data_IF_399677700282
#
_entry.id   IF_399677700282
#
_cell.length_a   1.000
_cell.length_b   1.000
_cell.length_c   1.000
_cell.angle_alpha   90.00
_cell.angle_beta   90.00
_cell.angle_gamma   90.00
#
_symmetry.space_group_name_H-M   'P 1'
#
loop_
_entity.id
_entity.type
_entity.pdbx_description
1 polymer ?
#
# COMPACT_ATOMS: atom_id res chain seq x y z
N UNK A 1 22.88 -33.12 -46.92
CA UNK A 1 23.15 -32.92 -45.51
C UNK A 1 21.62 -33.27 -44.80
N UNK A 2 21.18 -34.41 -44.33
CA UNK A 2 20.22 -35.11 -43.60
C UNK A 2 19.15 -34.25 -42.88
N UNK A 3 17.81 -33.65 -42.61
CA UNK A 3 16.92 -32.74 -42.17
C UNK A 3 16.69 -33.61 -40.85
N UNK A 4 16.93 -34.74 -41.28
CA UNK A 4 16.61 -35.45 -39.46
C UNK A 4 17.28 -35.39 -38.94
N UNK A 5 18.73 -35.01 -39.09
CA UNK A 5 19.71 -35.12 -38.20
C UNK A 5 20.22 -33.68 -37.71
N UNK A 6 19.51 -32.45 -38.72
CA UNK A 6 19.18 -30.66 -37.96
C UNK A 6 18.18 -30.60 -36.85
N UNK A 7 17.01 -31.50 -36.80
CA UNK A 7 15.86 -31.26 -36.06
C UNK A 7 16.11 -32.24 -34.68
N UNK A 8 17.24 -33.11 -34.75
CA UNK A 8 17.42 -33.52 -33.41
C UNK A 8 18.44 -32.65 -32.54
N UNK A 9 19.60 -32.07 -33.57
CA UNK A 9 20.60 -31.28 -32.98
C UNK A 9 19.83 -29.73 -32.06
N UNK A 10 18.46 -29.51 -33.66
CA UNK A 10 18.10 -28.25 -32.71
C UNK A 10 17.30 -28.70 -31.58
N UNK A 11 16.42 -29.76 -31.29
CA UNK A 11 15.52 -29.99 -30.38
C UNK A 11 16.26 -30.29 -28.90
N UNK A 12 17.59 -30.81 -29.36
CA UNK A 12 18.57 -31.24 -27.89
C UNK A 12 19.31 -29.40 -27.48
N UNK A 13 19.52 -28.36 -28.37
CA UNK A 13 20.02 -27.54 -28.40
C UNK A 13 18.62 -26.83 -27.75
N UNK A 14 17.63 -27.12 -27.64
CA UNK A 14 16.66 -26.13 -26.78
C UNK A 14 16.03 -26.92 -25.65
N UNK A 15 16.45 -28.00 -25.68
CA UNK A 15 16.26 -28.69 -24.36
C UNK A 15 17.20 -28.44 -23.29
N UNK A 16 18.66 -28.04 -24.02
CA UNK A 16 19.50 -27.45 -23.33
C UNK A 16 19.91 -26.16 -22.81
N UNK A 17 18.96 -24.84 -23.56
CA UNK A 17 18.97 -23.85 -23.54
C UNK A 17 17.92 -23.55 -22.76
N UNK A 18 16.70 -24.69 -22.30
CA UNK A 18 15.68 -24.16 -21.13
C UNK A 18 15.84 -24.76 -20.18
N UNK A 19 16.74 -25.96 -19.89
CA UNK A 19 17.43 -26.41 -18.52
C UNK A 19 18.12 -25.31 -18.29
N UNK A 20 19.01 -24.87 -18.69
CA UNK A 20 19.77 -23.50 -18.69
C UNK A 20 19.33 -22.36 -18.35
N UNK A 21 18.33 -22.37 -18.95
CA UNK A 21 17.01 -21.09 -17.98
C UNK A 21 16.39 -21.26 -17.14
N UNK A 22 15.97 -22.57 -16.80
CA UNK A 22 15.31 -22.99 -15.42
C UNK A 22 16.21 -23.18 -14.49
N UNK A 23 17.27 -23.51 -14.47
CA UNK A 23 18.63 -22.78 -13.78
C UNK A 23 19.01 -21.45 -13.11
N UNK A 24 17.99 -20.54 -14.13
CA UNK A 24 18.55 -19.21 -14.02
C UNK A 24 17.48 -18.93 -13.32
N UNK A 25 17.55 -18.92 -11.28
CA UNK A 25 16.29 -18.66 -10.91
C UNK A 25 16.32 -16.87 -10.67
N UNK A 26 15.98 -16.06 -11.85
CA UNK A 26 15.79 -14.92 -11.55
C UNK A 26 15.24 -14.47 -10.16
N UNK A 27 15.86 -13.80 -9.39
CA UNK A 27 15.14 -13.76 -8.30
C UNK A 27 13.48 -13.13 -8.25
N UNK A 28 12.54 -13.35 -7.39
CA UNK A 28 11.37 -12.65 -7.96
C UNK A 28 11.62 -11.06 -7.70
N UNK A 29 12.33 -10.18 -7.06
CA UNK A 29 12.78 -9.20 -7.18
C UNK A 29 13.71 -8.74 -7.91
N UNK A 30 14.38 -9.76 -8.63
CA UNK A 30 14.99 -8.90 -10.25
C UNK A 30 14.25 -8.25 -11.04
N UNK A 31 13.03 -8.59 -11.38
CA UNK A 31 12.16 -7.70 -12.04
C UNK A 31 12.10 -6.29 -11.75
N UNK A 32 11.65 -5.95 -10.48
CA UNK A 32 11.61 -4.76 -9.73
C UNK A 32 12.95 -4.14 -9.58
N UNK A 33 14.11 -4.78 -9.83
CA UNK A 33 15.74 -4.12 -10.19
C UNK A 33 15.41 -3.92 -11.51
N UNK A 34 15.31 -4.43 -12.13
CA UNK A 34 15.39 -4.26 -13.34
C UNK A 34 14.55 -3.04 -14.03
N UNK A 35 13.10 -2.86 -13.58
CA UNK A 35 12.11 -2.01 -13.36
C UNK A 35 12.88 -0.28 -13.14
N UNK A 36 13.37 -0.93 -11.30
CA UNK A 36 13.83 0.56 -10.71
C UNK A 36 15.33 0.69 -11.46
N UNK A 37 15.91 -0.23 -11.85
CA UNK A 37 17.19 0.56 -12.48
C UNK A 37 17.08 1.36 -13.98
N UNK A 38 16.15 0.89 -14.58
CA UNK A 38 15.28 1.69 -15.94
C UNK A 38 15.14 2.72 -15.62
N UNK A 39 13.95 3.12 -14.19
CA UNK A 39 14.06 4.55 -14.25
C UNK A 39 15.02 5.28 -13.52
N UNK A 40 15.91 4.33 -12.64
CA UNK A 40 17.24 4.97 -12.39
C UNK A 40 17.93 5.57 -13.61
N UNK A 41 18.29 4.92 -14.75
CA UNK A 41 18.88 5.69 -15.51
C UNK A 41 18.15 6.68 -16.85
N UNK A 42 16.97 6.27 -16.58
CA UNK A 42 16.00 7.34 -17.05
C UNK A 42 16.30 8.76 -16.32
N UNK A 43 16.90 8.57 -14.88
CA UNK A 43 17.27 9.54 -14.28
C UNK A 43 18.25 10.70 -14.94
N UNK A 44 18.43 10.74 -16.50
CA UNK A 44 19.26 12.24 -16.30
C UNK A 44 18.11 13.42 -15.68
N UNK A 45 17.53 13.40 -14.63
CA UNK A 45 16.86 14.17 -14.03
C UNK A 45 15.63 13.30 -12.51
N UNK A 46 16.78 12.90 -11.90
CA UNK A 46 16.56 13.36 -10.45
C UNK A 46 16.56 14.28 -10.38
N UNK A 47 15.27 15.54 -10.19
CA UNK A 47 15.67 16.82 -9.53
C UNK A 47 15.24 15.61 -8.28
N UNK A 48 15.35 15.90 -7.09
CA UNK A 48 16.22 16.58 -6.52
C UNK A 48 15.80 17.90 -6.76
N UNK A 49 14.12 18.25 -6.29
CA UNK A 49 13.36 19.29 -6.07
C UNK A 49 14.05 19.77 -4.55
N UNK A 50 14.90 20.47 -4.66
CA UNK A 50 15.38 21.11 -3.08
C UNK A 50 14.35 22.00 -3.04
N UNK A 51 13.12 22.15 -3.09
CA UNK A 51 12.43 23.54 -2.51
C UNK A 51 12.91 24.33 -1.32
N UNK A 52 13.64 25.15 -2.31
CA UNK A 52 13.85 26.23 -1.64
C UNK A 52 12.82 27.21 -1.30
N UNK A 53 12.12 26.69 -0.50
CA UNK A 53 11.60 27.70 0.23
C UNK A 53 12.47 28.72 1.14
N UNK A 54 12.51 29.70 1.03
CA UNK A 54 13.35 31.02 1.68
C UNK A 54 12.32 30.69 3.09
N UNK A 55 12.93 30.34 3.98
CA UNK A 55 12.47 30.84 5.52
C UNK A 55 11.12 29.84 5.90
N UNK A 56 11.14 29.41 7.30
CA UNK A 56 10.70 28.09 7.87
C UNK A 56 9.31 28.69 9.02
N UNK A 57 8.77 27.59 8.89
CA UNK A 57 7.56 27.29 10.02
C UNK A 57 6.10 26.94 9.40
N UNK A 58 5.94 25.77 8.73
CA UNK A 58 4.92 25.36 8.30
C UNK A 58 5.39 23.56 9.20
N UNK A 59 4.88 23.25 10.18
CA UNK A 59 4.86 21.63 10.42
C UNK A 59 4.14 21.26 9.70
N UNK A 60 5.39 20.21 9.16
CA UNK A 60 4.33 19.39 8.05
C UNK A 60 3.79 18.86 8.81
N UNK A 61 2.45 18.68 8.97
CA UNK A 61 1.10 17.96 9.42
C UNK A 61 1.44 16.51 8.78
N UNK A 62 1.52 15.41 9.85
CA UNK A 62 1.44 14.18 9.90
C UNK A 62 0.19 13.68 9.27
N UNK A 63 -0.11 13.34 7.80
CA UNK A 63 -1.57 12.32 7.16
C UNK A 63 -1.17 10.89 7.66
N UNK A 64 -2.38 10.43 8.36
CA UNK A 64 -1.90 9.07 8.79
C UNK A 64 -1.91 8.25 7.24
N UNK A 65 -0.96 6.99 7.30
CA UNK A 65 -0.33 6.16 6.17
C UNK A 65 -1.54 5.16 5.89
N UNK A 66 -2.68 6.21 5.10
CA UNK A 66 -3.44 5.00 4.37
C UNK A 66 -2.81 4.53 2.89
N UNK A 67 -1.81 3.30 2.93
CA UNK A 67 -1.03 3.51 2.17
C UNK A 67 -2.27 2.76 0.88
N UNK A 68 -1.98 3.30 0.02
CA UNK A 68 -3.33 2.99 -1.44
C UNK A 68 -1.78 2.63 -2.30
N UNK A 69 -2.22 1.04 -2.11
CA UNK A 69 -1.51 -0.17 -2.64
C UNK A 69 -1.12 -0.05 -4.15
N UNK A 70 -1.90 0.88 -4.79
CA UNK A 70 -2.30 0.95 -6.65
C UNK A 70 -0.86 1.47 -6.69
N UNK A 71 -0.56 2.63 -6.32
CA UNK A 71 0.38 3.49 -6.95
C UNK A 71 2.41 3.18 -5.92
N UNK A 72 3.06 2.99 -6.57
CA UNK A 72 4.10 3.23 -6.31
C UNK A 72 4.14 5.21 -6.16
N UNK A 73 4.00 5.40 -4.94
CA UNK A 73 3.87 6.49 -4.62
C UNK A 73 4.78 6.69 -3.13
N UNK A 74 5.40 7.45 -3.63
CA UNK A 74 5.97 8.14 -2.22
C UNK A 74 4.90 9.14 -1.05
N UNK A 75 4.74 7.91 0.14
CA UNK A 75 4.15 8.67 1.26
C UNK A 75 4.60 10.32 2.06
N UNK A 76 3.45 11.30 2.06
CA UNK A 76 4.62 12.35 2.84
C UNK A 76 5.00 12.16 3.87
N UNK A 77 6.37 12.61 4.40
CA UNK A 77 7.25 11.90 5.14
C UNK A 77 6.93 13.47 6.95
N UNK A 78 6.94 12.34 8.04
CA UNK A 78 7.07 12.91 8.95
C UNK A 78 8.69 12.82 9.25
N UNK A 79 8.98 14.14 9.62
CA UNK A 79 10.31 14.19 10.25
C UNK A 79 11.74 13.54 8.88
N UNK A 80 11.28 13.91 7.49
CA UNK A 80 11.88 13.29 6.58
C UNK A 80 12.34 11.81 6.18
N UNK A 81 11.22 11.19 6.84
CA UNK A 81 10.75 9.56 6.38
C UNK A 81 9.72 9.47 5.60
N UNK A 82 10.03 8.60 4.11
CA UNK A 82 9.04 8.22 3.54
C UNK A 82 8.45 6.96 3.41
N UNK A 83 7.30 6.41 3.12
CA UNK A 83 7.78 4.75 2.91
C UNK A 83 7.36 4.69 1.35
N UNK A 84 8.39 3.61 1.17
CA UNK A 84 8.54 3.42 -0.65
C UNK A 84 7.32 1.85 -0.71
N UNK A 85 6.45 1.76 -1.39
CA UNK A 85 5.72 0.51 -1.34
C UNK A 85 6.32 -0.31 -2.54
N UNK A 86 6.29 -1.44 -2.81
CA UNK A 86 6.34 -2.11 -4.10
C UNK A 86 5.05 -3.03 -3.67
N UNK A 87 4.44 -3.25 -4.38
CA UNK A 87 3.49 -4.75 -4.55
C UNK A 87 3.52 -5.73 -5.29
N UNK A 88 4.05 -6.53 -4.36
CA UNK A 88 3.87 -7.95 -5.00
C UNK A 88 2.72 -8.43 -4.66
N UNK A 89 1.85 -8.27 -6.15
CA UNK A 89 0.89 -9.37 -6.10
C UNK A 89 1.62 -10.82 -5.99
N UNK A 90 0.97 -11.68 -4.82
CA UNK A 90 0.46 -13.34 -5.64
C UNK A 90 -0.75 -13.02 -5.74
N UNK A 91 -0.79 -13.24 -7.96
CA UNK A 91 -1.96 -13.67 -8.32
C UNK A 91 -2.19 -14.94 -7.29
N UNK A 92 -3.80 -15.30 -6.93
CA UNK A 92 -4.77 -16.44 -6.28
C UNK A 92 -4.92 -16.74 -5.16
N UNK A 93 -4.83 -16.22 -3.73
CA UNK A 93 -5.65 -16.93 -3.02
C UNK A 93 -6.97 -15.73 -2.92
N UNK A 94 -7.98 -16.43 -3.45
CA UNK A 94 -9.43 -16.33 -3.81
C UNK A 94 -10.31 -16.66 -2.53
N UNK A 95 -9.79 -17.68 -1.45
CA UNK A 95 -10.01 -18.27 -0.45
C UNK A 95 -10.10 -18.05 0.71
N UNK A 96 -10.68 -18.02 1.66
CA UNK A 96 -9.72 -17.47 3.00
C UNK A 96 -8.78 -18.13 3.80
N UNK A 97 -7.67 -17.25 4.10
CA UNK A 97 -6.66 -18.26 4.61
C UNK A 97 -6.15 -18.41 5.65
N UNK A 98 -5.62 -19.67 5.91
CA UNK A 98 -5.41 -20.28 7.04
C UNK A 98 -4.05 -19.33 7.54
N UNK A 99 -3.87 -19.37 9.11
CA UNK A 99 -3.28 -18.98 10.13
C UNK A 99 -1.40 -19.10 9.47
N UNK A 100 -1.09 -20.34 9.32
CA UNK A 100 -0.39 -20.68 8.36
C UNK A 100 -0.01 -20.36 7.44
N UNK A 101 -0.48 -20.38 6.24
CA UNK A 101 -0.79 -19.02 5.39
C UNK A 101 -0.10 -17.83 5.30
N UNK A 102 -1.26 -16.69 6.04
CA UNK A 102 -0.84 -15.73 6.20
C UNK A 102 0.67 -15.42 7.06
N UNK A 103 0.70 -16.25 8.24
CA UNK A 103 2.13 -15.91 8.83
C UNK A 103 3.45 -16.64 7.32
N UNK A 104 3.33 -17.20 6.78
CA UNK A 104 4.34 -17.78 6.00
C UNK A 104 4.80 -16.74 4.77
N UNK A 105 2.82 -15.83 4.17
CA UNK A 105 3.53 -14.57 3.48
C UNK A 105 4.31 -13.45 4.11
N UNK A 106 3.85 -13.37 5.45
CA UNK A 106 4.03 -12.15 5.58
C UNK A 106 5.03 -11.59 6.94
N UNK A 107 5.57 -13.10 7.59
CA UNK A 107 6.11 -13.80 8.56
C UNK A 107 5.93 -13.07 10.10
N UNK A 108 4.41 -13.14 9.98
CA UNK A 108 3.36 -12.82 11.26
C UNK A 108 2.14 -13.08 11.12
N UNK A 109 1.40 -13.17 12.17
CA UNK A 109 -0.33 -13.42 11.77
C UNK A 109 -0.95 -12.22 12.68
N UNK A 110 -1.50 -11.42 11.82
CA UNK A 110 -2.43 -10.46 12.43
C UNK A 110 -3.79 -10.87 12.88
N UNK A 111 -4.94 -9.76 13.07
CA UNK A 111 -5.85 -10.68 13.33
C UNK A 111 -6.97 -10.17 11.90
N UNK A 112 -7.87 -11.21 11.52
CA UNK A 112 -8.49 -11.22 10.45
C UNK A 112 -9.74 -12.14 10.17
N UNK A 113 -10.63 -11.44 9.47
CA UNK A 113 -12.02 -11.80 9.51
C UNK A 113 -12.62 -12.35 8.41
N UNK A 114 -13.74 -13.07 8.04
CA UNK A 114 -13.65 -13.85 6.38
C UNK A 114 -14.86 -12.83 6.19
N UNK A 115 -15.47 -11.87 6.84
CA UNK A 115 -16.59 -11.45 6.85
C UNK A 115 -16.62 -9.97 7.75
N UNK A 116 -17.48 -8.55 7.24
CA UNK A 116 -17.92 -7.60 7.93
C UNK A 116 -19.50 -7.49 7.72
N UNK A 117 -19.95 -6.43 8.68
CA UNK A 117 -21.06 -6.16 8.67
C UNK A 117 -21.34 -5.46 7.10
N UNK A 118 -22.93 -5.65 6.03
CA UNK A 118 -23.28 -4.96 5.41
C UNK A 118 -22.45 -5.86 3.86
N UNK A 119 -22.71 -6.93 4.04
CA UNK A 119 -22.99 -7.98 3.15
C UNK A 119 -21.20 -8.19 2.51
N UNK A 120 -20.10 -7.43 2.94
CA UNK A 120 -18.74 -7.84 3.08
C UNK A 120 -17.95 -8.55 3.20
N UNK A 121 -17.83 -9.94 2.03
CA UNK A 121 -17.81 -11.30 2.13
C UNK A 121 -15.81 -11.23 1.73
N UNK A 122 -14.95 -11.79 2.32
CA UNK A 122 -13.63 -11.91 1.63
C UNK A 122 -13.69 -12.24 0.20
N UNK A 123 -12.49 -11.45 -0.17
CA UNK A 123 -12.31 -11.47 -1.85
C UNK A 123 -11.08 -12.15 -2.23
N UNK A 124 -9.74 -11.63 -1.70
CA UNK A 124 -8.80 -12.07 -1.73
C UNK A 124 -7.58 -11.50 -0.61
N UNK A 125 -6.89 -12.73 -0.52
CA UNK A 125 -5.62 -11.89 0.36
C UNK A 125 -4.35 -11.71 -0.78
N UNK A 126 -3.24 -10.82 -0.55
CA UNK A 126 -2.23 -10.30 -0.96
C UNK A 126 -1.28 -9.88 0.06
N UNK A 127 0.00 -9.04 0.33
CA UNK A 127 0.53 -8.31 0.63
C UNK A 127 1.48 -7.72 -0.30
N UNK A 128 1.89 -6.58 0.51
CA UNK A 128 3.47 -5.57 -0.07
C UNK A 128 4.25 -5.46 0.40
N UNK A 129 5.63 -5.38 -0.17
CA UNK A 129 6.75 -5.09 0.51
C UNK A 129 7.07 -3.50 0.67
N UNK A 130 7.39 -3.03 1.94
CA UNK A 130 7.21 -1.79 1.77
C UNK A 130 8.63 -1.01 3.18
N UNK A 131 9.01 -0.36 2.51
CA UNK A 131 10.72 0.30 3.37
C UNK A 131 10.12 2.04 3.45
N UNK A 132 10.39 2.12 4.78
CA UNK A 132 10.39 2.97 5.24
C UNK A 132 11.80 4.06 5.00
N UNK A 133 11.69 4.75 4.46
CA UNK A 133 13.37 5.89 4.35
C UNK A 133 13.77 6.99 4.42
N UNK A 134 14.73 7.54 4.94
CA UNK A 134 14.98 8.81 4.77
C UNK A 134 14.70 9.73 3.65
N UNK A 135 14.89 10.59 3.55
CA UNK A 135 15.04 11.94 2.29
C UNK A 135 16.01 11.91 1.95
N UNK A 136 17.34 11.34 2.24
CA UNK A 136 18.24 10.64 1.20
C UNK A 136 18.44 9.34 0.61
N UNK A 137 17.32 8.56 1.11
CA UNK A 137 17.22 7.17 0.57
C UNK A 137 17.52 5.94 1.49
N UNK A 138 18.06 6.19 2.46
CA UNK A 138 18.51 5.13 3.59
C UNK A 138 17.44 4.67 3.96
N UNK A 139 17.53 3.36 4.10
CA UNK A 139 16.06 2.35 4.42
C UNK A 139 16.17 2.67 5.86
N UNK A 140 15.33 3.04 6.40
CA UNK A 140 15.16 3.03 8.55
C UNK A 140 14.68 1.22 8.62
N UNK A 141 13.59 1.13 7.89
CA UNK A 141 13.33 -0.38 8.09
C UNK A 141 12.50 -0.55 7.13
N UNK A 142 12.20 -2.09 7.02
CA UNK A 142 11.60 -2.54 6.12
C UNK A 142 10.46 -3.41 6.72
N UNK A 143 9.14 -3.67 6.11
CA UNK A 143 8.06 -4.60 6.93
C UNK A 143 7.45 -5.04 5.32
N UNK A 144 6.35 -6.04 5.78
CA UNK A 144 5.11 -6.34 4.94
C UNK A 144 4.09 -5.84 5.07
N UNK A 145 2.84 -5.83 4.78
CA UNK A 145 1.82 -5.72 4.79
C UNK A 145 0.74 -6.75 4.68
N UNK A 146 -0.03 -7.05 5.37
CA UNK A 146 -0.74 -8.02 4.86
C UNK A 146 -2.17 -7.07 4.70
N UNK A 147 -2.94 -8.01 3.34
CA UNK A 147 -3.88 -7.00 2.62
C UNK A 147 -4.92 -8.11 2.17
N UNK A 148 -6.64 -7.88 3.58
CA UNK A 148 -7.24 -8.73 2.73
C UNK A 148 -8.15 -7.67 2.12
N UNK A 149 -8.87 -8.14 1.21
CA UNK A 149 -9.42 -7.26 0.02
C UNK A 149 -11.06 -8.23 0.51
N UNK A 150 -12.10 -7.12 0.65
CA UNK A 150 -13.73 -7.74 0.76
C UNK A 150 -14.28 -6.76 -0.19
N UNK A 151 -15.29 -7.76 -0.73
CA UNK A 151 -16.34 -7.21 -1.41
C UNK A 151 -17.97 -7.60 -1.43
N UNK A 152 -19.01 -6.42 -1.55
CA UNK A 152 -20.13 -7.46 -1.26
C UNK A 152 -20.58 -7.31 -3.10
N UNK A 153 -22.16 -7.80 -2.85
CA UNK A 153 -22.55 -7.74 -4.61
C UNK A 153 -22.90 -6.45 -4.94
N UNK A 154 -23.22 -6.43 -6.35
CA UNK A 154 -23.21 -5.24 -7.18
C UNK A 154 -22.29 -4.23 -6.99
N UNK A 155 -20.92 -4.48 -6.45
CA UNK A 155 -19.70 -3.21 -6.24
C UNK A 155 -19.15 -3.37 -7.60
N UNK A 156 -19.15 -1.85 -7.75
CA UNK A 156 -18.61 -1.31 -8.74
C UNK A 156 -17.00 -1.86 -9.04
N UNK A 157 -16.37 -1.43 -10.36
CA UNK A 157 -15.28 -1.69 -10.89
C UNK A 157 -14.03 -0.80 -9.52
N UNK A 158 -14.32 0.32 -9.43
CA UNK A 158 -13.79 1.68 -8.55
C UNK A 158 -14.36 1.60 -7.14
N UNK A 159 -14.36 0.52 -6.47
CA UNK A 159 -14.98 0.28 -5.05
C UNK A 159 -14.58 -1.08 -4.76
N UNK A 160 -13.74 -0.60 -3.47
CA UNK A 160 -13.00 -1.19 -2.63
C UNK A 160 -12.87 -1.29 -0.87
N UNK A 161 -12.61 -2.84 -0.43
CA UNK A 161 -12.59 -2.64 1.39
C UNK A 161 -11.48 -3.12 1.09
N UNK A 162 -10.32 -2.85 2.45
CA UNK A 162 -9.49 -3.60 2.57
C UNK A 162 -8.61 -3.22 4.02
N UNK A 163 -8.74 -4.58 4.81
CA UNK A 163 -8.06 -5.03 5.95
C UNK A 163 -6.83 -4.66 6.09
N UNK A 164 -6.21 -3.91 5.92
CA UNK A 164 -4.39 -3.64 6.06
C UNK A 164 -3.90 -4.18 7.69
N UNK A 165 -2.91 -4.95 7.50
CA UNK A 165 -1.86 -4.99 9.11
C UNK A 165 -0.69 -5.01 8.44
N UNK A 166 0.40 -4.28 9.30
CA UNK A 166 1.73 -4.02 9.08
C UNK A 166 2.44 -4.35 10.41
N UNK A 167 3.27 -5.11 10.60
CA UNK A 167 4.23 -5.13 11.72
C UNK A 167 5.44 -3.62 11.65
N UNK A 168 5.30 -3.33 12.74
CA UNK A 168 5.79 -1.87 12.55
C UNK A 168 5.87 -0.98 13.96
N UNK A 169 7.13 -0.70 14.26
CA UNK A 169 7.20 0.02 15.61
C UNK A 169 6.30 1.33 15.67
N UNK A 170 5.45 0.91 16.83
CA UNK A 170 4.34 2.62 17.11
C UNK A 170 5.06 3.68 17.04
N UNK A 171 6.23 3.98 17.27
CA UNK A 171 7.12 5.15 16.61
C UNK A 171 6.48 5.59 15.26
N UNK A 172 6.56 5.02 14.33
CA UNK A 172 6.31 4.87 12.68
C UNK A 172 5.41 4.91 12.22
N UNK A 173 3.99 4.90 12.98
CA UNK A 173 2.62 4.68 12.46
C UNK A 173 1.88 5.55 12.52
N UNK A 174 2.31 6.69 12.84
CA UNK A 174 1.73 8.45 13.45
C UNK A 174 0.71 8.02 14.42
N UNK A 175 0.30 6.70 15.53
CA UNK A 175 -0.70 6.61 16.29
C UNK A 175 -0.27 7.96 17.22
N UNK A 176 0.96 7.80 17.48
CA UNK A 176 1.30 9.10 18.15
C UNK A 176 1.38 10.16 17.41
N UNK A 177 1.03 10.98 17.01
CA UNK A 177 0.43 12.22 16.36
C UNK A 177 -0.49 12.67 16.70
N UNK A 178 -0.33 14.06 17.75
CA UNK A 178 -1.72 14.65 18.20
C UNK A 178 -2.13 15.30 16.93
N UNK A 179 -2.73 14.53 16.07
CA UNK A 179 -3.45 15.06 14.89
C UNK A 179 -5.13 16.00 15.26
N UNK A 180 -5.29 16.95 15.09
CA UNK A 180 -6.36 17.76 15.66
C UNK A 180 -7.78 17.39 14.29
N UNK A 181 -7.50 16.28 13.34
CA UNK A 181 -8.67 15.98 12.24
C UNK A 181 -9.05 14.97 12.52
N UNK A 182 -8.71 13.68 13.23
CA UNK A 182 -9.44 12.64 13.43
C UNK A 182 -10.41 12.34 14.46
N UNK A 183 -11.40 11.63 14.00
CA UNK A 183 -12.38 11.26 15.20
C UNK A 183 -12.11 10.57 16.00
N UNK A 184 -11.80 10.62 17.11
CA UNK A 184 -10.79 9.41 18.19
C UNK A 184 -11.67 8.21 19.12
N UNK A 185 -12.37 7.24 18.66
CA UNK A 185 -12.99 6.81 20.22
C UNK A 185 -11.87 5.67 20.47
N UNK A 186 -12.37 5.41 21.45
CA UNK A 186 -11.66 4.40 22.29
C UNK A 186 -12.20 3.00 22.95
N UNK A 187 -11.67 1.50 21.88
CA UNK A 187 -12.76 0.33 22.45
C UNK A 187 -11.41 -0.55 22.84
N UNK A 188 -11.51 -0.93 23.99
CA UNK A 188 -11.06 -2.10 24.81
C UNK A 188 -9.75 -1.64 24.80
N UNK A 189 -9.02 -0.19 25.40
CA UNK A 189 -8.56 0.30 25.57
C UNK A 189 -7.18 0.97 24.65
N UNK A 190 -7.73 0.37 23.32
CA UNK A 190 -7.28 0.63 22.04
C UNK A 190 -7.59 2.35 21.65
N UNK A 191 -6.81 2.61 21.23
CA UNK A 191 -7.13 4.13 20.26
C UNK A 191 -7.31 3.87 18.99
N UNK A 192 -8.81 3.60 18.26
CA UNK A 192 -9.09 4.05 17.01
C UNK A 192 -8.86 5.63 16.78
N UNK A 193 -8.35 5.68 15.27
CA UNK A 193 -8.40 6.62 14.64
C UNK A 193 -9.49 6.50 13.37
N UNK A 194 -10.47 7.15 13.27
CA UNK A 194 -11.28 7.48 12.05
C UNK A 194 -10.93 9.16 11.33
N UNK A 195 -10.75 8.61 9.98
CA UNK A 195 -10.51 9.81 8.97
C UNK A 195 -10.89 9.61 7.87
N UNK A 196 -11.66 10.84 6.87
CA UNK A 196 -12.30 10.67 5.53
C UNK A 196 -11.70 11.64 4.99
N UNK A 197 -11.19 11.61 3.64
CA UNK A 197 -10.70 12.22 2.38
C UNK A 197 -10.63 12.07 1.15
N UNK A 198 -10.38 13.38 0.64
CA UNK A 198 -10.36 12.46 -1.03
C UNK A 198 -8.85 12.56 -1.49
N UNK A 199 -8.56 11.36 -2.48
CA UNK A 199 -7.95 10.81 -3.03
C UNK A 199 -7.95 11.24 -4.28
N UNK A 200 -6.84 12.01 -4.65
CA UNK A 200 -6.41 12.49 -6.08
C UNK A 200 -5.57 12.03 -6.66
N UNK A 201 -5.55 10.60 -7.34
CA UNK A 201 -4.59 9.97 -8.29
C UNK A 201 -4.25 11.12 -9.47
N UNK A 202 -2.54 11.21 -9.69
CA UNK A 202 -2.41 12.33 -11.10
C UNK A 202 -1.02 11.30 -11.82
N UNK A 203 -0.91 12.22 -12.84
CA UNK A 203 0.25 12.20 -13.54
C UNK A 203 1.45 12.63 -12.83
N UNK A 204 2.70 12.16 -13.24
CA UNK A 204 4.33 12.74 -12.62
C UNK A 204 4.23 13.79 -12.47
N UNK A 205 4.02 14.54 -13.70
CA UNK A 205 4.29 16.25 -14.18
C UNK A 205 3.07 17.04 -13.24
N UNK A 206 2.23 16.55 -13.06
CA UNK A 206 1.22 17.32 -12.42
C UNK A 206 1.45 18.09 -11.38
N UNK A 207 0.88 19.58 -11.07
CA UNK A 207 1.01 20.76 -10.73
C UNK A 207 -0.09 21.07 -9.45
N UNK A 208 -0.04 20.82 -8.40
CA UNK A 208 -1.11 21.03 -7.05
C UNK A 208 -1.53 22.29 -7.20
N UNK A 209 -3.24 22.98 -6.94
CA UNK A 209 -3.29 24.12 -6.98
C UNK A 209 -2.84 24.56 -5.59
N UNK A 210 -3.00 26.10 -5.43
CA UNK A 210 -2.59 26.50 -3.72
C UNK A 210 -4.24 26.07 -3.18
N UNK A 211 -4.81 26.04 -3.80
CA UNK A 211 -6.12 25.33 -2.80
C UNK A 211 -6.17 24.07 -2.86
N UNK A 212 -5.86 23.31 -3.44
CA UNK A 212 -5.47 21.50 -3.63
C UNK A 212 -4.44 21.61 -2.30
N UNK A 213 -3.19 22.29 -2.41
CA UNK A 213 -2.47 22.49 -1.21
C UNK A 213 -2.93 22.57 0.27
N UNK A 214 -4.01 24.02 0.49
CA UNK A 214 -4.71 23.83 1.30
C UNK A 214 -5.02 22.72 1.51
N UNK A 215 -6.04 21.91 1.32
CA UNK A 215 -6.83 20.85 1.50
C UNK A 215 -5.64 19.91 1.70
N UNK A 216 -4.57 19.23 1.11
CA UNK A 216 -3.33 18.47 1.66
C UNK A 216 -2.91 18.92 2.95
N UNK A 217 -2.69 20.17 3.62
CA UNK A 217 -2.26 20.51 4.53
C UNK A 217 -3.25 20.56 5.67
N UNK A 218 -4.48 20.67 5.08
CA UNK A 218 -5.73 20.10 6.12
C UNK A 218 -6.18 18.80 6.58
N UNK A 219 -5.52 18.08 5.65
CA UNK A 219 -5.57 16.47 5.47
C UNK A 219 -6.90 16.17 5.35
N UNK A 220 -7.47 16.66 4.29
CA UNK A 220 -8.95 16.46 3.81
C UNK A 220 -8.48 16.33 2.11
N UNK A 221 -7.65 16.34 1.29
CA UNK A 221 -6.84 15.84 0.24
C UNK A 221 -5.77 15.34 0.18
N UNK A 222 -5.81 13.92 -0.10
CA UNK A 222 -4.38 12.93 -0.62
C UNK A 222 -4.34 13.35 -2.07
N UNK A 223 -2.68 13.68 -2.74
CA UNK A 223 -2.60 13.75 -3.65
C UNK A 223 -1.18 12.56 -4.05
N UNK A 224 -1.78 11.36 -5.34
CA UNK A 224 -0.69 9.94 -5.51
C UNK A 224 -0.67 10.52 -6.45
N UNK A 225 0.73 10.47 -6.98
CA UNK A 225 1.70 10.51 -8.11
C UNK A 225 2.07 9.01 -8.91
N UNK A 226 1.95 9.29 -10.42
CA UNK A 226 2.09 7.75 -11.03
C UNK A 226 1.25 6.93 -11.60
N UNK A 227 0.04 8.35 -12.08
CA UNK A 227 -1.24 7.68 -12.97
C UNK A 227 -0.89 7.99 -14.04
N UNK A 228 -1.68 7.29 -15.17
CA UNK A 228 -1.46 7.85 -17.06
C UNK A 228 -2.51 9.09 -16.91
N UNK A 229 -3.53 8.69 -15.81
CA UNK A 229 -4.41 9.86 -16.01
C UNK A 229 -4.91 10.58 -14.59
N UNK A 230 -5.86 11.63 -14.03
CA UNK A 230 -6.57 12.02 -13.08
C UNK A 230 -7.13 11.05 -12.88
N UNK A 231 -7.44 10.70 -11.85
CA UNK A 231 -8.55 10.12 -11.06
C UNK A 231 -8.66 10.40 -9.52
N UNK A 232 -10.09 10.40 -9.19
CA UNK A 232 -10.79 10.97 -8.01
C UNK A 232 -11.71 9.94 -7.02
N UNK A 233 -11.18 9.73 -6.00
CA UNK A 233 -11.79 8.46 -5.28
C UNK A 233 -12.31 8.94 -3.76
N UNK A 234 -13.01 8.78 -2.95
CA UNK A 234 -13.70 9.07 -1.53
C UNK A 234 -13.29 8.09 -0.79
N UNK A 235 -12.48 8.38 -0.09
CA UNK A 235 -11.83 7.71 1.08
C UNK A 235 -12.12 7.96 2.83
N UNK A 236 -12.49 6.57 3.14
CA UNK A 236 -12.13 6.39 4.55
C UNK A 236 -11.03 5.61 5.00
N UNK A 237 -11.20 6.27 6.02
CA UNK A 237 -9.71 5.00 6.79
C UNK A 237 -9.89 5.10 8.14
N UNK A 238 -9.90 3.61 8.96
CA UNK A 238 -10.06 3.58 10.17
C UNK A 238 -8.76 2.92 10.56
N UNK A 239 -8.25 3.06 11.68
CA UNK A 239 -6.92 2.32 12.57
C UNK A 239 -6.66 2.41 13.80
N UNK A 240 -5.87 1.57 14.12
CA UNK A 240 -5.75 1.29 15.40
C UNK A 240 -4.14 0.38 15.58
N UNK A 241 -3.27 1.07 16.54
CA UNK A 241 -2.15 -0.26 16.59
C UNK A 241 -2.50 -1.22 18.36
N UNK A 242 -2.06 -1.97 17.70
CA UNK A 242 -2.10 -3.28 18.63
C UNK A 242 -1.26 -4.50 18.65
N UNK A 243 -0.38 -4.87 19.63
CA UNK A 243 0.37 -5.95 20.14
C UNK A 243 1.54 -5.73 18.92
N UNK A 244 1.94 -4.57 18.19
CA UNK A 244 3.45 -4.31 17.40
C UNK A 244 2.56 -4.31 15.87
N UNK A 245 1.60 -4.26 16.20
CA UNK A 245 0.80 -4.13 14.38
C UNK A 245 -0.02 -2.92 14.65
N UNK A 246 0.30 -2.28 13.51
CA UNK A 246 -1.31 -0.85 12.68
C UNK A 246 -1.80 -2.32 12.01
N UNK A 247 -2.97 -1.63 12.30
CA UNK A 247 -4.19 -1.87 11.80
C UNK A 247 -4.68 -0.95 10.67
N UNK A 248 -5.36 -0.80 9.79
CA UNK A 248 -6.50 -0.19 9.06
C UNK A 248 -7.66 -1.02 7.88
N UNK A 249 -8.61 -0.30 8.28
CA UNK A 249 -10.01 -0.57 6.93
C UNK A 249 -9.87 0.45 6.09
N UNK A 250 -9.52 0.48 5.22
CA UNK A 250 -9.53 1.24 3.84
C UNK A 250 -11.18 0.78 3.03
N UNK A 251 -11.74 2.14 2.93
CA UNK A 251 -12.91 1.96 1.92
C UNK A 251 -12.66 2.98 1.29
N UNK A 252 -13.06 2.86 -0.07
CA UNK A 252 -12.83 3.74 -1.51
C UNK A 252 -14.39 3.52 -2.32
N UNK A 253 -14.89 4.64 -2.12
CA UNK A 253 -16.14 4.75 -3.19
C UNK A 253 -17.09 4.06 -2.78
N UNK A 254 -17.53 3.25 -1.36
CA UNK A 254 -18.82 2.51 -0.87
C UNK A 254 -19.27 3.95 0.08
N UNK A 255 -19.91 5.18 -0.58
CA UNK A 255 -20.00 6.16 -0.20
C UNK A 255 -21.31 5.98 0.86
N UNK A 256 -22.10 4.99 0.93
CA UNK A 256 -23.11 4.44 1.63
C UNK A 256 -22.97 4.17 2.93
N UNK A 257 -21.46 4.04 3.29
CA UNK A 257 -20.79 2.96 4.55
C UNK A 257 -20.46 4.34 5.44
N UNK A 258 -21.13 4.63 6.41
CA UNK A 258 -21.31 5.49 7.18
C UNK A 258 -19.64 5.27 8.76
N UNK A 259 -19.43 6.30 9.19
CA UNK A 259 -18.87 6.53 10.17
C UNK A 259 -18.58 5.68 11.30
N UNK A 260 -19.64 5.59 11.80
CA UNK A 260 -19.66 4.55 12.61
C UNK A 260 -19.88 2.71 12.44
N UNK A 261 -20.03 2.75 10.90
CA UNK A 261 -19.71 1.16 10.11
C UNK A 261 -18.64 1.17 10.06
N UNK A 262 -17.73 1.97 9.62
CA UNK A 262 -15.97 2.07 9.55
C UNK A 262 -15.52 1.06 10.81
N UNK A 263 -15.80 2.13 12.33
CA UNK A 263 -15.60 1.78 13.42
C UNK A 263 -16.24 1.01 14.04
N UNK A 264 -17.24 0.11 13.60
CA UNK A 264 -17.72 -1.35 13.81
C UNK A 264 -16.85 -2.37 13.22
N UNK A 265 -16.27 -1.72 11.37
CA UNK A 265 -14.86 -2.80 11.48
C UNK A 265 -14.34 -3.12 11.73
N UNK A 266 -13.52 -2.02 12.46
CA UNK A 266 -12.29 -2.13 13.19
C UNK A 266 -12.93 -2.81 14.39
N UNK A 267 -13.80 -2.96 15.35
CA UNK A 267 -13.98 -3.73 16.62
C UNK A 267 -14.48 -5.00 16.16
N UNK A 268 -14.98 -5.66 15.28
CA UNK A 268 -14.75 -6.70 14.45
C UNK A 268 -13.82 -7.18 14.28
N UNK A 269 -12.54 -6.58 13.87
CA UNK A 269 -11.10 -7.29 14.38
C UNK A 269 -10.75 -7.57 15.37
N UNK A 270 -10.63 -5.99 15.87
CA UNK A 270 -10.03 -6.15 17.23
C UNK A 270 -10.73 -7.17 18.36
N UNK A 271 -11.75 -7.57 18.37
CA UNK A 271 -13.07 -9.20 19.12
C UNK A 271 -12.34 -10.16 18.20
N UNK A 272 -11.29 -10.59 17.25
CA UNK A 272 -10.97 -11.51 16.75
C UNK A 272 -9.94 -12.48 17.53
#
# INVERSE_FOLDING_TARGET
MDRNLNENIDKKITECLNNKADEISVSDNMFFKIRSEILKKNEGGLFNMKFKFSKPKVAILVGLLCIVTTVTGVAASTNGLSWSVSSGMFNDINKFPTADKVNDAVGFLPKYVESFNGDFEFKSFNFSNEDLKKDDGEVVTSTKTAIFEYKRNGASTNQYLNLNAQKVEEKYTGSNAENSYNDVVYYNNLKIDYHSFKYKGVPEKYVPTDEELKMVDEGTLQIGYGLDKITEDNMQCVSWYENGIQYSVLNSNYNDISKDQMIEMAKIVINK
#
